data_IF_322221726153
#
_entry.id   IF_322221726153
#
_cell.length_a   1.000
_cell.length_b   1.000
_cell.length_c   1.000
_cell.angle_alpha   90.00
_cell.angle_beta   90.00
_cell.angle_gamma   90.00
#
_symmetry.space_group_name_H-M   'P 1'
#
loop_
_entity.id
_entity.type
_entity.pdbx_description
1 polymer ?
#
# COMPACT_ATOMS: atom_id res chain seq x y z
N UNK A 1 10.57 4.34 -7.26
CA UNK A 1 11.41 3.19 -6.77
C UNK A 1 11.22 1.67 -7.61
N UNK A 2 11.96 0.54 -7.82
CA UNK A 2 12.19 -0.52 -8.39
C UNK A 2 11.37 -1.40 -7.28
N UNK A 3 11.55 -2.77 -7.71
CA UNK A 3 10.58 -3.91 -7.25
C UNK A 3 11.56 -4.38 -6.22
N UNK A 4 13.33 -4.21 -6.50
CA UNK A 4 14.19 -4.50 -5.36
C UNK A 4 13.95 -4.06 -4.43
N UNK A 5 13.80 -2.69 -4.00
CA UNK A 5 13.52 -1.75 -3.29
C UNK A 5 12.59 -1.81 -2.33
N UNK A 6 11.16 -2.19 -3.04
CA UNK A 6 10.08 -2.79 -2.47
C UNK A 6 10.23 -4.00 -1.72
N UNK A 7 10.70 -4.94 -2.15
CA UNK A 7 10.73 -6.24 -1.78
C UNK A 7 12.31 -6.15 -0.30
N UNK A 8 12.90 -4.95 -0.34
CA UNK A 8 13.72 -4.39 0.73
C UNK A 8 12.83 -3.48 1.65
N UNK A 9 11.73 -2.89 1.42
CA UNK A 9 11.33 -2.35 2.32
C UNK A 9 10.33 -2.95 3.00
N UNK A 10 9.83 -3.76 2.22
CA UNK A 10 8.62 -4.67 2.66
C UNK A 10 9.10 -6.74 2.84
N UNK A 11 9.89 -6.70 3.90
CA UNK A 11 10.37 -8.20 3.55
C UNK A 11 8.74 -9.37 3.74
N UNK A 12 7.76 -8.80 3.62
CA UNK A 12 6.93 -9.19 4.16
C UNK A 12 6.09 -9.64 2.80
N UNK A 13 6.60 -8.69 1.55
CA UNK A 13 5.38 -8.53 -0.01
C UNK A 13 6.52 -10.08 -0.52
N UNK A 14 5.85 -11.12 -1.23
CA UNK A 14 6.44 -12.33 -1.75
C UNK A 14 7.05 -12.15 -2.92
N UNK A 15 8.36 -13.02 -3.04
CA UNK A 15 9.60 -12.65 -3.66
C UNK A 15 8.45 -13.33 -5.22
N UNK A 16 7.76 -14.59 -4.95
CA UNK A 16 7.66 -15.07 -6.07
C UNK A 16 6.50 -14.24 -7.14
N UNK A 17 6.49 -12.81 -6.75
CA UNK A 17 5.66 -11.44 -7.40
C UNK A 17 6.72 -11.22 -7.97
N UNK A 18 7.84 -10.92 -7.93
CA UNK A 18 9.14 -10.48 -8.05
C UNK A 18 9.42 -9.58 -9.60
N UNK A 19 8.82 -10.48 -10.55
CA UNK A 19 9.56 -10.47 -11.91
C UNK A 19 7.53 -10.67 -12.70
N UNK A 20 6.97 -10.29 -11.73
CA UNK A 20 5.11 -9.64 -12.57
C UNK A 20 5.47 -8.68 -12.91
N UNK A 21 4.87 -8.46 -14.27
CA UNK A 21 5.01 -7.03 -15.28
C UNK A 21 4.11 -6.02 -14.32
N UNK A 22 3.30 -6.47 -13.47
CA UNK A 22 2.09 -5.66 -12.88
C UNK A 22 2.24 -5.03 -12.01
N UNK A 23 3.82 -5.26 -11.04
CA UNK A 23 4.33 -5.15 -9.93
C UNK A 23 5.21 -4.23 -10.07
N UNK A 24 6.03 -4.50 -11.50
CA UNK A 24 6.47 -3.46 -11.77
C UNK A 24 6.24 -1.50 -12.08
N UNK A 25 4.63 -2.29 -13.40
CA UNK A 25 4.43 -0.87 -13.05
C UNK A 25 3.46 -0.13 -11.81
N UNK A 26 2.96 -0.83 -10.78
CA UNK A 26 2.65 -0.75 -9.87
C UNK A 26 3.87 0.09 -8.87
N UNK A 27 4.66 -0.88 -8.78
CA UNK A 27 5.74 0.34 -8.19
C UNK A 27 6.50 1.30 -8.65
N UNK A 28 6.37 1.60 -9.98
CA UNK A 28 6.73 2.98 -10.97
C UNK A 28 5.60 3.75 -10.64
N UNK A 29 3.92 3.37 -10.52
CA UNK A 29 3.35 4.43 -10.05
C UNK A 29 2.95 4.92 -8.50
N UNK A 30 3.23 4.26 -7.56
CA UNK A 30 3.13 4.56 -6.46
C UNK A 30 4.56 4.67 -5.34
N UNK A 31 5.52 4.77 -6.38
CA UNK A 31 7.05 4.17 -5.42
C UNK A 31 7.22 5.64 -4.46
N UNK A 32 6.07 7.36 -4.55
CA UNK A 32 6.59 7.95 -3.84
C UNK A 32 6.05 7.97 -2.56
N UNK A 33 4.82 7.46 -2.77
CA UNK A 33 4.10 6.67 -1.72
C UNK A 33 4.54 5.58 -1.05
N UNK A 34 5.05 4.71 -1.63
CA UNK A 34 5.53 3.25 -0.93
C UNK A 34 6.82 3.56 -0.17
N UNK A 35 7.35 4.67 -0.63
CA UNK A 35 8.82 5.05 0.50
C UNK A 35 8.36 5.55 1.59
N UNK A 36 7.15 6.31 1.72
CA UNK A 36 6.80 7.06 3.12
C UNK A 36 5.59 6.11 4.02
N UNK A 37 5.57 4.93 2.93
CA UNK A 37 4.69 4.09 3.79
C UNK A 37 5.13 3.17 4.92
N UNK A 38 4.37 3.34 5.85
CA UNK A 38 4.84 2.68 7.51
C UNK A 38 4.15 1.75 8.05
N UNK A 39 4.48 0.37 7.74
CA UNK A 39 3.65 -0.63 8.28
C UNK A 39 3.03 -0.11 9.96
N UNK A 40 1.92 -0.31 9.96
CA UNK A 40 1.14 0.19 11.69
C UNK A 40 1.47 -1.03 12.87
N UNK A 41 2.07 -0.27 13.56
CA UNK A 41 2.12 -0.99 15.14
C UNK A 41 0.51 -0.82 15.62
N UNK A 42 0.31 -2.44 16.62
CA UNK A 42 -0.82 -2.39 17.45
C UNK A 42 -1.12 -1.02 18.16
N UNK A 43 -0.34 0.17 18.16
CA UNK A 43 -0.57 0.78 19.08
C UNK A 43 -1.19 2.12 17.71
N UNK A 44 -1.32 2.47 16.90
CA UNK A 44 -1.99 2.68 16.18
C UNK A 44 -3.07 2.78 15.71
N UNK A 45 -3.98 3.19 15.89
CA UNK A 45 -6.18 2.77 15.90
C UNK A 45 -5.98 3.10 14.66
N UNK A 46 -7.66 2.60 14.20
CA UNK A 46 -7.89 2.56 12.87
C UNK A 46 -7.77 3.96 11.58
N UNK A 47 -6.79 4.95 12.01
CA UNK A 47 -6.52 6.07 10.94
C UNK A 47 -5.42 6.50 11.50
N UNK A 48 -4.38 5.51 11.24
CA UNK A 48 -2.85 6.22 11.66
C UNK A 48 -2.54 7.52 10.85
N UNK A 49 -1.72 8.20 11.26
CA UNK A 49 -0.72 9.41 9.90
C UNK A 49 -1.03 8.69 8.42
N UNK A 50 -0.99 9.68 7.54
CA UNK A 50 -1.04 9.01 6.07
C UNK A 50 -0.41 7.78 5.59
N UNK A 51 1.50 8.05 6.24
CA UNK A 51 1.98 6.85 5.94
C UNK A 51 1.55 5.34 6.65
N UNK A 52 0.50 5.36 7.09
CA UNK A 52 -0.07 4.62 8.05
C UNK A 52 -0.93 3.64 6.65
N UNK A 53 -1.86 4.49 6.28
CA UNK A 53 -2.97 4.40 5.53
C UNK A 53 -2.33 4.17 4.18
N UNK A 54 -1.34 4.41 3.68
CA UNK A 54 -0.51 4.43 2.65
C UNK A 54 0.01 2.70 2.64
N UNK A 55 0.73 2.36 3.60
CA UNK A 55 0.78 0.65 3.57
C UNK A 55 -0.51 0.11 3.57
N UNK A 56 -1.55 0.29 4.67
CA UNK A 56 -2.94 -0.58 4.37
C UNK A 56 -3.45 -0.56 2.90
N UNK A 57 -3.22 0.67 2.38
CA UNK A 57 -3.89 0.57 0.76
C UNK A 57 -3.41 0.04 -0.27
N UNK A 58 -1.48 -0.23 -0.02
CA UNK A 58 -0.53 -0.31 -1.36
C UNK A 58 0.12 -1.49 -0.66
N UNK A 59 0.12 -2.08 0.54
CA UNK A 59 1.18 -3.02 0.73
C UNK A 59 0.24 -4.07 1.23
N UNK A 60 -0.71 -3.91 2.02
CA UNK A 60 -1.51 -4.90 2.85
C UNK A 60 -2.03 -6.46 2.06
N UNK A 61 -2.49 -6.26 0.59
CA UNK A 61 -3.09 -7.09 0.19
C UNK A 61 -1.90 -8.16 -0.78
N UNK A 62 -0.54 -7.77 -0.72
CA UNK A 62 0.41 -8.48 -0.81
C UNK A 62 0.74 -9.03 0.72
N UNK A 63 0.90 -8.13 1.39
CA UNK A 63 1.08 -8.96 3.25
C UNK A 63 0.06 -10.05 3.07
N UNK A 64 -0.99 -9.99 2.90
CA UNK A 64 -2.14 -10.80 3.13
C UNK A 64 -1.69 -12.21 2.24
N UNK A 65 -1.47 -11.78 0.88
CA UNK A 65 -0.89 -12.79 0.44
C UNK A 65 0.16 -13.98 0.72
N UNK A 66 1.03 -13.29 0.80
CA UNK A 66 2.53 -13.82 1.58
C UNK A 66 1.73 -14.33 2.77
N UNK A 67 1.29 -14.60 3.37
CA UNK A 67 0.46 -15.51 4.59
C UNK A 67 -0.22 -16.72 4.34
N UNK A 68 -0.57 -16.40 2.64
CA UNK A 68 -1.61 -17.23 2.26
C UNK A 68 -3.23 -17.30 2.17
N UNK A 69 -3.52 -15.70 2.90
CA UNK A 69 -5.17 -15.31 2.96
C UNK A 69 -5.78 -15.15 1.75
N UNK A 70 -5.03 -14.48 0.63
CA UNK A 70 -5.40 -14.01 -0.58
C UNK A 70 -4.47 -15.24 -1.57
N UNK A 71 -5.47 -15.70 -3.29
CA UNK A 71 -4.94 -15.82 -3.98
C UNK A 71 -3.96 -15.09 -4.92
N UNK A 72 -3.09 -15.83 -5.81
CA UNK A 72 -2.03 -14.92 -6.30
C UNK A 72 -3.14 -13.65 -7.57
N UNK A 73 -3.77 -14.66 -8.42
CA UNK A 73 -4.60 -13.89 -9.22
C UNK A 73 -5.49 -12.88 -8.65
N UNK A 74 -6.02 -13.21 -7.54
CA UNK A 74 -6.81 -12.15 -7.09
C UNK A 74 -6.29 -10.88 -7.06
N UNK A 75 -5.17 -11.18 -6.23
CA UNK A 75 -3.81 -10.15 -5.18
C UNK A 75 -3.60 -9.47 -6.55
N UNK A 76 -3.34 -10.22 -7.74
CA UNK A 76 -2.89 -8.96 -9.00
C UNK A 76 -4.17 -8.50 -9.80
N UNK A 77 -5.18 -9.36 -9.93
CA UNK A 77 -6.56 -8.17 -10.19
C UNK A 77 -6.58 -6.84 -9.74
N UNK A 78 -6.17 -7.07 -8.26
CA UNK A 78 -6.22 -6.08 -7.00
C UNK A 78 -5.54 -4.77 -7.43
N UNK A 79 -4.35 -5.27 -7.92
CA UNK A 79 -3.07 -4.21 -8.00
C UNK A 79 -3.48 -3.69 -8.90
N UNK A 80 -4.05 -4.14 -10.41
CA UNK A 80 -4.72 -3.74 -11.31
C UNK A 80 -5.74 -2.86 -11.25
N UNK A 81 -6.30 -3.75 -10.83
CA UNK A 81 -7.54 -2.45 -10.40
C UNK A 81 -7.29 -1.05 -9.69
N UNK A 82 -6.04 -1.03 -8.71
CA UNK A 82 -5.61 0.13 -8.22
C UNK A 82 -4.86 0.72 -8.74
N UNK A 83 -4.06 0.58 -9.64
CA UNK A 83 -3.45 0.57 -11.21
C UNK A 83 -4.56 1.96 -12.05
N UNK A 84 -5.57 0.91 -12.49
CA UNK A 84 -6.77 1.60 -13.07
C UNK A 84 -7.10 2.76 -12.76
N UNK A 85 -7.52 2.81 -11.34
CA UNK A 85 -8.17 3.86 -10.42
C UNK A 85 -7.07 5.09 -10.74
N UNK A 86 -6.41 4.52 -10.37
CA UNK A 86 -4.90 6.30 -10.38
C UNK A 86 -4.96 5.91 -12.19
N UNK A 87 -4.69 5.65 -12.87
CA UNK A 87 -4.65 6.28 -14.02
C UNK A 87 -5.41 7.08 -14.47
N UNK A 88 -6.96 6.76 -13.82
CA UNK A 88 -8.18 7.89 -13.90
C UNK A 88 -8.22 8.98 -13.23
N UNK A 89 -7.34 9.37 -12.10
CA UNK A 89 -6.58 10.89 -11.39
C UNK A 89 -5.68 10.59 -10.27
N UNK A 90 -4.37 10.60 -11.59
CA UNK A 90 -3.00 10.27 -10.72
C UNK A 90 -2.77 11.44 -9.95
N UNK A 91 -3.37 12.46 -10.27
CA UNK A 91 -2.54 13.96 -9.18
C UNK A 91 -3.35 13.59 -7.92
N UNK A 92 -4.92 13.51 -8.03
CA UNK A 92 -6.03 13.41 -6.33
C UNK A 92 -5.72 12.14 -5.91
N UNK A 93 -5.22 11.00 -6.85
CA UNK A 93 -5.25 9.66 -6.30
C UNK A 93 -4.54 9.40 -4.74
N UNK A 94 -3.66 9.90 -4.27
CA UNK A 94 -3.50 10.01 -2.87
C UNK A 94 -4.47 10.72 -2.02
N UNK A 95 -4.86 11.77 -2.44
CA UNK A 95 -5.84 12.01 -1.48
C UNK A 95 -7.29 11.53 -1.38
N UNK A 96 -7.68 10.38 -2.05
CA UNK A 96 -8.56 9.35 -2.00
C UNK A 96 -8.39 8.61 -1.23
N UNK A 97 -7.12 8.34 -1.02
CA UNK A 97 -6.03 6.78 -0.56
C UNK A 97 -6.64 7.51 1.11
N UNK A 98 -6.23 8.69 1.83
CA UNK A 98 -6.16 9.08 3.11
C UNK A 98 -7.59 9.37 3.56
N UNK A 99 -8.27 8.82 4.38
CA UNK A 99 -10.08 9.38 4.85
C UNK A 99 -9.15 11.02 5.12
N UNK A 100 -10.43 12.00 4.59
CA UNK A 100 -10.48 12.99 5.50
C UNK A 100 -10.60 12.88 7.04
N UNK A 101 -9.78 13.48 7.87
CA UNK A 101 -9.46 13.34 9.04
C UNK A 101 -10.42 14.18 9.49
N UNK A 102 -11.83 13.96 10.54
CA UNK A 102 -12.59 14.86 11.08
C UNK A 102 -11.91 15.83 11.92
N UNK A 103 -12.36 17.47 11.81
CA UNK A 103 -11.70 17.98 12.79
C UNK A 103 -11.97 17.91 14.44
N UNK A 104 -10.82 17.89 15.07
CA UNK A 104 -10.64 17.42 16.56
C UNK A 104 -10.50 15.87 16.54
N UNK A 105 -10.37 15.38 15.77
CA UNK A 105 -9.92 13.62 15.95
C UNK A 105 -8.35 13.57 16.39
N UNK A 106 -8.55 13.05 17.59
CA UNK A 106 -6.84 12.73 18.31
C UNK A 106 -6.33 11.92 17.62
N UNK A 107 -4.94 12.35 17.84
CA UNK A 107 -3.68 11.73 17.39
C UNK A 107 -3.63 9.93 17.33
N UNK A 108 -3.54 9.16 15.93
CA UNK A 108 -3.42 8.07 16.28
C UNK A 108 -1.96 7.48 17.22
N UNK A 109 -1.91 6.87 18.43
CA UNK A 109 -0.67 7.35 19.23
C UNK A 109 -0.52 6.12 20.28
N UNK A 110 0.05 5.56 21.14
CA UNK A 110 -0.43 4.65 22.01
C UNK A 110 -0.12 6.25 23.24
N UNK A 111 -0.53 6.12 24.52
CA UNK A 111 -0.76 7.17 25.06
C UNK A 111 0.16 7.14 26.18
#
# INVERSE_FOLDING_TARGET
>A
MTVDELLALFPEVPRDLRDEPILAEYVKAFGPLLRVAQKPTPCVGDNGDAPHVFYTRLVNDLAIYAIGLAKRDRTLARLQATLDKHRQQPATFACTLVPRRAPGAPRAGCR
#
